data_IF_202962085232
#
_entry.id   IF_202962085232
#
_cell.length_a   1.000
_cell.length_b   1.000
_cell.length_c   1.000
_cell.angle_alpha   90.00
_cell.angle_beta   90.00
_cell.angle_gamma   90.00
#
_symmetry.space_group_name_H-M   'P 1'
#
loop_
_entity.id
_entity.type
_entity.pdbx_description
1 polymer ?
#
# COMPACT_ATOMS: atom_id res chain seq x y z
N UNK A 1 0.03 -9.50 -2.40
CA UNK A 1 -0.33 -8.89 -3.45
C UNK A 1 0.52 -8.12 -4.16
N UNK A 2 1.03 -6.83 -3.25
CA UNK A 2 1.80 -6.07 -3.59
C UNK A 2 3.07 -6.17 -4.64
N UNK A 3 4.01 -7.40 -4.73
CA UNK A 3 4.55 -7.94 -5.45
C UNK A 3 4.01 -8.51 -6.97
N UNK A 4 2.42 -8.87 -7.11
CA UNK A 4 1.86 -9.12 -8.19
C UNK A 4 1.33 -7.63 -8.93
N UNK A 5 1.35 -7.00 -8.11
CA UNK A 5 1.02 -5.37 -8.71
C UNK A 5 2.08 -4.44 -8.88
N UNK A 6 3.41 -4.54 -8.29
CA UNK A 6 4.77 -4.12 -8.32
C UNK A 6 5.16 -4.94 -9.82
N UNK A 7 4.83 -6.58 -10.40
CA UNK A 7 5.35 -7.08 -11.56
C UNK A 7 4.53 -6.52 -12.21
N UNK A 8 3.31 -6.10 -12.69
CA UNK A 8 2.35 -5.85 -14.01
C UNK A 8 2.76 -4.36 -14.16
N UNK A 9 3.27 -3.65 -13.21
CA UNK A 9 3.41 -2.30 -12.69
C UNK A 9 4.95 -2.04 -13.99
N UNK A 10 5.55 -2.67 -13.31
CA UNK A 10 7.24 -2.77 -14.03
C UNK A 10 6.84 -3.41 -15.24
N UNK A 11 6.41 -4.61 -15.92
CA UNK A 11 6.07 -4.75 -17.09
C UNK A 11 5.53 -4.03 -18.07
N UNK A 12 4.62 -2.76 -16.98
CA UNK A 12 3.88 -2.25 -18.46
C UNK A 12 5.05 -0.71 -18.77
N UNK A 13 5.74 -0.57 -18.15
CA UNK A 13 6.33 0.88 -17.49
C UNK A 13 8.02 0.65 -18.10
N UNK A 14 8.00 1.23 -19.27
CA UNK A 14 9.63 1.35 -20.08
C UNK A 14 11.01 2.15 -19.48
N UNK A 15 10.71 2.56 -18.24
CA UNK A 15 11.27 3.62 -17.64
C UNK A 15 12.02 2.65 -16.19
N UNK A 16 11.28 1.83 -16.20
CA UNK A 16 11.75 1.03 -14.74
C UNK A 16 13.36 0.45 -15.11
N UNK A 17 14.32 0.28 -14.69
CA UNK A 17 15.87 0.29 -15.09
C UNK A 17 16.25 -0.66 -14.15
N UNK A 18 15.97 -1.11 -12.61
CA UNK A 18 16.04 -2.09 -11.98
C UNK A 18 14.94 -2.72 -11.18
N UNK A 19 14.76 -3.02 -11.94
CA UNK A 19 13.06 -3.90 -11.53
C UNK A 19 13.18 -4.88 -10.24
N UNK A 20 14.34 -5.06 -9.92
CA UNK A 20 14.79 -5.70 -8.47
C UNK A 20 14.50 -5.38 -7.32
N UNK A 21 15.00 -3.71 -7.18
CA UNK A 21 15.10 -2.79 -6.53
C UNK A 21 13.25 -2.21 -6.59
N UNK A 22 13.05 -2.00 -7.30
CA UNK A 22 11.51 -1.96 -7.96
C UNK A 22 10.77 -2.89 -6.67
N UNK A 23 11.02 -4.02 -6.82
CA UNK A 23 9.91 -4.68 -6.38
C UNK A 23 10.33 -5.27 -5.01
N UNK A 24 11.62 -4.44 -4.65
CA UNK A 24 11.95 -4.61 -3.29
C UNK A 24 11.63 -3.31 -2.12
N UNK A 25 10.94 -2.23 -3.44
CA UNK A 25 10.67 -1.39 -2.78
C UNK A 25 8.77 -1.52 -2.28
N UNK A 26 7.92 -2.26 -3.48
CA UNK A 26 6.62 -2.63 -3.13
C UNK A 26 6.51 -3.22 -2.10
N UNK A 27 7.55 -4.13 -1.79
CA UNK A 27 6.76 -4.71 -0.37
C UNK A 27 7.46 -3.73 0.92
N UNK A 28 8.65 -3.16 0.85
CA UNK A 28 9.20 -2.38 2.08
C UNK A 28 8.49 -1.88 3.12
N UNK A 29 7.16 -1.16 2.84
CA UNK A 29 6.26 -0.84 3.91
C UNK A 29 6.02 -1.67 5.00
N UNK A 30 5.90 -2.66 4.38
CA UNK A 30 4.83 -3.83 4.91
C UNK A 30 6.24 -4.71 6.32
N UNK A 31 7.33 -4.75 5.93
CA UNK A 31 8.65 -5.43 6.79
C UNK A 31 8.53 -4.40 8.34
N UNK A 32 7.40 -3.56 8.23
CA UNK A 32 7.43 -2.97 9.64
C UNK A 32 6.37 -3.42 10.45
N UNK A 33 6.99 -4.07 11.46
CA UNK A 33 6.23 -5.22 12.64
C UNK A 33 5.50 -4.85 13.70
N UNK A 34 5.56 -2.83 14.00
CA UNK A 34 4.74 -2.54 15.01
C UNK A 34 3.73 -1.07 14.34
N UNK A 35 2.51 -1.38 15.03
CA UNK A 35 1.36 -0.66 14.28
C UNK A 35 2.20 1.38 14.38
N UNK A 36 2.94 1.72 14.90
CA UNK A 36 3.57 2.84 15.14
C UNK A 36 4.35 2.84 14.00
N UNK A 37 5.01 1.92 13.54
CA UNK A 37 5.74 1.99 12.31
C UNK A 37 5.28 1.69 10.99
N UNK A 38 4.25 0.93 11.04
CA UNK A 38 3.45 0.84 10.18
C UNK A 38 2.72 1.90 9.57
N UNK A 39 2.19 2.93 10.72
CA UNK A 39 1.85 4.35 10.29
C UNK A 39 3.00 5.04 9.88
N UNK A 40 3.71 4.94 10.19
CA UNK A 40 5.16 6.08 9.23
C UNK A 40 5.24 5.14 8.03
N UNK A 41 5.51 3.95 7.73
CA UNK A 41 5.79 3.25 6.64
C UNK A 41 4.75 3.27 5.71
N UNK A 42 3.18 3.79 6.00
CA UNK A 42 2.52 3.38 4.67
C UNK A 42 1.96 4.94 4.60
N UNK A 43 2.16 6.04 5.29
CA UNK A 43 1.99 7.32 5.93
C UNK A 43 0.54 7.63 5.70
N UNK A 44 0.33 6.75 6.94
CA UNK A 44 -1.50 6.75 7.75
C UNK A 44 -1.39 8.37 7.35
N UNK A 45 -3.00 8.88 7.58
CA UNK A 45 -3.45 9.71 8.28
C UNK A 45 -4.76 9.83 8.43
N UNK A 46 -5.50 10.64 9.05
CA UNK A 46 -6.35 10.49 9.71
C UNK A 46 -6.94 9.69 10.94
N UNK A 47 -8.53 8.53 11.39
CA UNK A 47 -8.42 8.16 12.20
C UNK A 47 -8.71 6.85 11.79
N UNK A 48 -8.44 5.42 12.40
CA UNK A 48 -9.15 4.58 12.29
C UNK A 48 -10.63 4.30 12.58
N UNK A 49 -10.47 4.79 13.41
CA UNK A 49 -11.96 4.51 14.87
C UNK A 49 -13.40 5.41 13.61
N UNK A 50 -12.97 6.53 13.27
CA UNK A 50 -13.86 7.46 12.62
C UNK A 50 -13.81 6.74 11.69
N UNK A 51 -13.36 6.04 10.58
CA UNK A 51 -13.04 5.19 9.52
C UNK A 51 -12.78 6.47 8.25
N UNK A 52 -11.74 7.43 8.92
CA UNK A 52 -11.32 8.40 7.89
C UNK A 52 -9.86 8.19 7.57
N UNK A 53 -9.31 6.96 8.20
CA UNK A 53 -8.10 6.41 8.01
C UNK A 53 -7.82 6.29 6.67
N UNK A 54 -6.79 6.86 5.89
CA UNK A 54 -6.10 7.00 4.65
C UNK A 54 -4.54 6.43 4.37
N UNK A 55 -4.28 6.39 3.42
CA UNK A 55 -2.74 6.37 2.66
C UNK A 55 -2.53 7.94 1.98
N UNK A 56 -1.93 8.55 2.35
CA UNK A 56 -0.90 10.28 2.07
C UNK A 56 0.00 9.84 1.20
N UNK A 57 -0.20 9.46 0.04
CA UNK A 57 0.99 9.05 -1.14
C UNK A 57 1.63 10.38 -1.39
N UNK A 58 0.43 11.50 -1.56
CA UNK A 58 1.25 12.55 -1.84
C UNK A 58 2.41 12.87 -1.07
N UNK A 59 2.17 12.94 0.02
CA UNK A 59 3.29 13.57 0.96
C UNK A 59 4.44 12.31 1.11
N UNK A 60 4.41 11.41 0.70
CA UNK A 60 5.59 10.50 0.35
C UNK A 60 6.17 11.18 -0.92
N UNK A 61 5.74 11.59 -2.19
CA UNK A 61 5.85 12.02 -3.27
C UNK A 61 6.56 13.45 -2.68
N UNK A 62 6.12 14.46 -2.37
CA UNK A 62 6.71 15.20 -1.67
C UNK A 62 7.68 15.41 -0.68
N UNK A 63 8.07 14.39 -0.04
CA UNK A 63 9.17 13.83 1.02
C UNK A 63 10.65 13.68 0.18
N UNK A 64 9.97 13.17 -0.74
CA UNK A 64 11.19 12.18 -2.20
C UNK A 64 11.09 12.73 -3.33
N UNK A 65 10.64 13.65 -3.51
CA UNK A 65 10.29 14.17 -4.72
C UNK A 65 11.64 14.69 -5.25
N UNK A 66 12.73 14.99 -5.48
CA UNK A 66 14.39 14.85 -5.14
C UNK A 66 15.04 13.78 -5.77
N UNK A 67 14.34 12.65 -5.17
CA UNK A 67 14.67 11.16 -6.13
C UNK A 67 14.11 10.44 -6.42
N UNK A 68 13.08 11.42 -7.39
CA UNK A 68 12.23 10.79 -8.56
C UNK A 68 12.78 9.56 -9.44
N UNK A 69 14.41 9.40 -9.26
CA UNK A 69 14.59 8.47 -10.52
C UNK A 69 14.76 7.42 -9.69
N UNK A 70 14.52 6.95 -8.48
CA UNK A 70 15.27 6.07 -7.94
C UNK A 70 13.99 4.47 -7.80
N UNK A 71 14.55 3.85 -8.46
CA UNK A 71 13.27 2.82 -8.80
C UNK A 71 12.70 1.99 -7.64
N UNK A 72 13.75 2.41 -6.12
CA UNK A 72 13.21 1.23 -5.02
C UNK A 72 12.17 2.77 -4.41
N UNK A 73 12.53 3.29 -4.81
CA UNK A 73 11.10 4.59 -4.42
C UNK A 73 9.88 4.37 -4.99
N UNK A 74 10.19 4.12 -6.58
CA UNK A 74 9.16 4.24 -6.97
C UNK A 74 8.38 2.59 -7.25
N UNK A 75 8.93 1.73 -6.69
CA UNK A 75 8.10 0.87 -6.01
C UNK A 75 7.77 0.77 -4.75
N UNK A 76 7.73 1.38 -3.38
CA UNK A 76 7.33 2.05 -2.33
C UNK A 76 6.29 3.34 -2.96
N UNK A 77 6.05 3.65 -3.99
CA UNK A 77 5.12 4.48 -4.25
C UNK A 77 3.85 3.76 -4.67
N UNK A 78 4.66 3.21 -5.86
CA UNK A 78 3.91 1.99 -6.15
C UNK A 78 2.76 1.00 -4.55
N UNK A 79 3.47 0.62 -3.94
CA UNK A 79 2.44 -0.16 -2.79
C UNK A 79 1.82 1.11 -2.17
N UNK A 80 2.20 2.37 -1.85
CA UNK A 80 1.23 3.17 -0.98
C UNK A 80 0.06 3.75 -1.99
N UNK A 81 0.40 4.05 -3.54
CA UNK A 81 -0.81 3.99 -4.26
C UNK A 81 -2.05 2.44 -4.63
N UNK A 82 -1.51 0.95 -4.61
CA UNK A 82 -1.79 0.32 -4.13
C UNK A 82 -2.67 0.07 -2.91
N UNK A 83 -2.34 0.71 -1.86
CA UNK A 83 -3.58 0.65 -0.69
C UNK A 83 -4.15 1.79 -0.64
N UNK A 84 -3.53 2.42 -1.15
CA UNK A 84 -4.86 4.12 -1.17
C UNK A 84 -6.07 3.50 -2.06
N UNK A 85 -5.65 2.60 -3.14
CA UNK A 85 -6.90 2.70 -4.40
C UNK A 85 -7.57 1.22 -3.41
N UNK A 86 -7.23 0.23 -2.96
CA UNK A 86 -7.44 -0.68 -2.03
C UNK A 86 -8.52 -0.27 -1.00
N UNK A 87 -8.00 0.96 -0.16
CA UNK A 87 -8.97 1.50 0.99
C UNK A 87 -10.28 2.19 0.19
N UNK A 88 -9.90 3.30 -0.91
CA UNK A 88 -10.74 4.26 -1.20
C UNK A 88 -12.30 3.54 -2.06
N UNK A 89 -11.49 2.56 -2.47
CA UNK A 89 -12.23 2.18 -3.57
C UNK A 89 -13.05 0.92 -3.09
N UNK A 90 -12.10 -0.06 -2.42
CA UNK A 90 -12.97 -1.44 -1.92
C UNK A 90 -13.37 -1.95 -0.63
N UNK A 91 -12.52 -1.33 -0.06
CA UNK A 91 -12.40 -1.22 1.60
C UNK A 91 -13.22 -1.38 2.18
N UNK A 92 -13.47 0.42 2.02
CA UNK A 92 -14.33 1.42 2.80
C UNK A 92 -15.63 1.34 2.08
N UNK A 93 -15.69 1.35 0.73
CA UNK A 93 -17.13 1.54 -0.42
C UNK A 93 -17.97 0.17 0.24
N UNK A 94 -17.50 -0.85 0.20
CA UNK A 94 -18.22 -2.57 0.42
C UNK A 94 -18.07 -2.67 1.80
N UNK A 95 -18.37 -2.20 2.66
CA UNK A 95 -18.36 -1.85 4.41
C UNK A 95 -17.15 -3.23 4.59
N UNK A 96 -16.22 -3.69 4.73
CA UNK A 96 -15.31 -4.60 4.68
C UNK A 96 -14.83 -3.79 6.37
N UNK A 97 -14.77 -2.77 6.75
CA UNK A 97 -14.10 -2.23 8.42
C UNK A 97 -15.50 -3.11 9.10
N UNK A 98 -16.73 -2.74 9.05
CA UNK A 98 -17.62 -3.13 10.02
C UNK A 98 -17.86 -4.94 9.41
N UNK A 99 -17.95 -5.28 8.45
CA UNK A 99 -17.35 -6.81 8.62
C UNK A 99 -16.51 -7.23 9.16
N UNK A 100 -15.40 -6.78 9.22
CA UNK A 100 -14.37 -7.27 10.43
C UNK A 100 -14.39 -6.70 11.67
N UNK A 101 -15.31 -5.70 11.90
CA UNK A 101 -15.48 -5.58 13.30
C UNK A 101 -16.33 -6.33 13.45
N UNK A 102 -17.87 -7.04 12.94
CA UNK A 102 -18.11 -7.92 13.11
C UNK A 102 -17.72 -9.52 13.78
N UNK A 103 -16.52 -9.83 12.39
CA UNK A 103 -15.82 -10.74 12.53
C UNK A 103 -14.41 -10.87 12.08
N UNK A 104 -13.54 -10.57 13.34
CA UNK A 104 -11.66 -10.40 13.37
C UNK A 104 -11.12 -11.49 12.35
N UNK A 105 -11.98 -12.49 11.53
CA UNK A 105 -11.14 -13.18 11.01
C UNK A 105 -11.56 -12.81 9.28
N UNK A 106 -12.74 -12.39 9.42
CA UNK A 106 -13.68 -11.93 8.01
C UNK A 106 -12.29 -12.04 6.69
N UNK A 107 -11.33 -10.78 6.86
CA UNK A 107 -10.61 -11.06 5.57
C UNK A 107 -9.49 -11.98 5.34
N UNK A 108 -8.97 -12.83 6.63
CA UNK A 108 -8.80 -14.24 6.52
C UNK A 108 -9.69 -15.31 6.03
N UNK A 109 -10.69 -15.37 6.06
CA UNK A 109 -11.78 -16.16 5.38
C UNK A 109 -12.02 -16.17 4.03
N UNK A 110 -11.93 -14.88 3.60
CA UNK A 110 -11.65 -14.00 2.03
C UNK A 110 -10.69 -14.67 1.35
N UNK A 111 -9.18 -14.59 1.75
CA UNK A 111 -8.50 -14.95 1.33
C UNK A 111 -8.37 -16.81 0.67
N UNK A 112 -8.75 -17.51 1.81
CA UNK A 112 -8.59 -18.80 1.94
C UNK A 112 -10.32 -19.66 0.68
N UNK A 113 -10.91 -18.48 -0.06
CA UNK A 113 -11.68 -19.06 -0.74
C UNK A 113 -11.16 -19.13 -1.96
N UNK A 114 -10.47 -19.23 -2.66
CA UNK A 114 -9.76 -19.51 -3.76
C UNK A 114 -8.43 -20.53 -3.85
#
# INVERSE_FOLDING_TARGET
MHVIIGEQVASSLNFIKDKRSFLLGTVAPDAAFTSERKNITHFFEGDLDQGTRQINYTKFVDKYISQVNDDYLLGYLTHLVSDYVWMEFIYYPHGFKQKQVSDPNFLQKMAFRF
#
